data_IF_340543456270
#
_entry.id   IF_340543456270
#
_cell.length_a   1.000
_cell.length_b   1.000
_cell.length_c   1.000
_cell.angle_alpha   90.00
_cell.angle_beta   90.00
_cell.angle_gamma   90.00
#
_symmetry.space_group_name_H-M   'P 1'
#
loop_
_entity.id
_entity.type
_entity.pdbx_description
1 polymer ?
#
# COMPACT_ATOMS: atom_id res chain seq x y z
N UNK A 1 8.93 7.19 15.49
CA UNK A 1 8.05 7.94 13.99
C UNK A 1 6.61 8.70 14.75
N UNK A 2 5.89 8.05 15.50
CA UNK A 2 4.70 9.21 16.06
C UNK A 2 5.15 10.26 16.29
N UNK A 3 5.87 10.87 17.16
CA UNK A 3 6.73 11.86 17.70
C UNK A 3 6.91 12.89 16.40
N UNK A 4 7.71 12.45 15.10
CA UNK A 4 8.14 12.67 14.09
C UNK A 4 6.84 13.44 13.37
N UNK A 5 6.31 12.09 12.83
CA UNK A 5 4.73 12.67 12.45
C UNK A 5 3.78 14.10 12.82
N UNK A 6 3.86 14.28 14.32
CA UNK A 6 3.29 14.83 14.94
C UNK A 6 3.85 16.66 15.08
N UNK A 7 4.83 16.39 14.40
CA UNK A 7 5.49 17.89 14.08
C UNK A 7 5.30 18.35 12.69
N UNK A 8 4.99 20.35 13.59
CA UNK A 8 4.35 20.86 12.34
C UNK A 8 5.37 20.97 11.26
N UNK A 9 5.13 21.15 10.03
CA UNK A 9 6.17 21.37 8.68
C UNK A 9 6.91 20.37 8.58
N UNK A 10 7.09 19.03 8.78
CA UNK A 10 7.84 18.02 8.48
C UNK A 10 7.01 16.85 8.16
N UNK A 11 7.60 16.30 6.80
CA UNK A 11 6.92 15.14 5.46
C UNK A 11 7.58 13.78 6.34
N UNK A 12 7.03 12.88 6.79
CA UNK A 12 7.73 11.67 7.09
C UNK A 12 7.32 10.92 5.75
N UNK A 13 8.51 10.02 5.67
CA UNK A 13 8.56 8.88 4.86
C UNK A 13 9.04 7.80 5.68
N UNK A 14 7.91 6.61 5.51
CA UNK A 14 8.27 4.84 5.96
C UNK A 14 8.16 4.53 5.50
N UNK A 15 9.57 3.36 5.20
CA UNK A 15 10.54 2.48 4.29
C UNK A 15 9.59 0.96 4.92
N UNK A 16 8.85 -0.10 4.30
CA UNK A 16 8.60 -1.35 4.38
C UNK A 16 8.64 -1.73 3.60
N UNK A 17 9.67 -3.35 3.30
CA UNK A 17 10.42 -4.11 2.88
C UNK A 17 9.98 -5.71 2.91
N UNK A 18 9.12 -5.77 1.83
CA UNK A 18 8.36 -6.83 1.92
C UNK A 18 9.20 -8.54 0.86
N UNK A 19 9.95 -9.30 1.84
CA UNK A 19 10.73 -10.27 1.75
C UNK A 19 11.72 -10.47 2.38
N UNK A 20 11.43 -9.44 3.71
CA UNK A 20 12.65 -10.05 4.92
C UNK A 20 12.32 -11.14 5.35
N UNK A 21 12.86 -12.05 6.17
CA UNK A 21 13.70 -13.10 7.02
C UNK A 21 12.92 -12.73 8.24
N UNK A 22 11.78 -13.88 8.52
CA UNK A 22 10.80 -13.97 9.62
C UNK A 22 10.23 -12.59 9.75
N UNK A 23 9.65 -12.86 8.35
CA UNK A 23 8.15 -11.16 8.12
C UNK A 23 7.35 -11.44 6.75
N UNK A 24 6.19 -11.73 7.71
CA UNK A 24 4.88 -12.83 6.89
C UNK A 24 3.92 -11.06 6.42
N UNK A 25 3.27 -11.84 5.13
CA UNK A 25 2.34 -10.82 4.58
C UNK A 25 1.34 -9.65 5.60
N UNK A 26 0.71 -11.13 6.15
CA UNK A 26 -0.04 -10.03 7.28
C UNK A 26 0.50 -9.15 8.29
N UNK A 27 1.89 -9.37 8.70
CA UNK A 27 2.57 -8.15 9.26
C UNK A 27 2.90 -6.67 8.48
N UNK A 28 2.95 -7.17 7.19
CA UNK A 28 2.81 -6.40 6.44
C UNK A 28 1.92 -5.11 6.15
N UNK A 29 0.88 -5.81 6.44
CA UNK A 29 -0.57 -5.24 6.61
C UNK A 29 -0.73 -4.60 7.97
N UNK A 30 -0.25 -5.32 9.25
CA UNK A 30 -0.63 -4.29 10.13
C UNK A 30 0.43 -3.30 10.68
N UNK A 31 1.65 -3.15 9.58
CA UNK A 31 2.47 -2.68 9.82
C UNK A 31 2.02 -1.44 8.96
N UNK A 32 1.58 -1.35 8.02
CA UNK A 32 0.90 -0.06 6.84
C UNK A 32 0.08 0.71 7.90
N UNK A 33 -1.00 -0.50 8.44
CA UNK A 33 -2.09 0.48 9.65
C UNK A 33 -1.50 0.83 10.99
N UNK A 34 -0.32 0.16 11.07
CA UNK A 34 -0.18 1.07 12.35
C UNK A 34 0.64 2.48 11.94
N UNK A 35 1.76 2.94 10.59
CA UNK A 35 2.25 3.43 10.19
C UNK A 35 1.16 4.70 9.59
N UNK A 36 -0.47 4.08 9.35
CA UNK A 36 -1.41 4.80 9.60
C UNK A 36 -1.86 5.88 10.16
N UNK A 37 -2.02 5.08 11.44
CA UNK A 37 -2.39 5.49 12.67
C UNK A 37 -1.37 6.46 13.23
N UNK A 38 0.16 6.65 12.58
CA UNK A 38 0.98 7.50 13.28
C UNK A 38 0.73 8.63 12.19
N UNK A 39 -0.10 8.79 11.47
CA UNK A 39 -0.07 9.88 10.26
C UNK A 39 0.92 9.73 9.58
N UNK A 40 1.79 8.75 9.02
CA UNK A 40 3.27 8.59 8.21
C UNK A 40 2.76 9.54 7.09
N UNK A 41 3.45 10.83 6.18
CA UNK A 41 2.98 11.33 5.26
C UNK A 41 3.04 10.54 3.94
N UNK A 42 4.01 9.25 3.70
CA UNK A 42 3.88 8.70 2.57
C UNK A 42 4.45 6.86 3.26
N UNK A 43 4.05 6.22 2.86
CA UNK A 43 4.13 4.65 3.35
C UNK A 43 4.71 3.78 1.53
N UNK A 44 5.95 3.86 1.86
CA UNK A 44 6.86 3.03 0.81
C UNK A 44 6.82 1.25 0.91
N UNK A 45 6.24 0.75 0.42
CA UNK A 45 6.19 -0.38 0.88
C UNK A 45 7.20 -1.10 -0.62
N UNK A 46 8.30 -1.76 -0.54
CA UNK A 46 9.29 -2.03 -1.63
C UNK A 46 9.92 -3.63 -1.36
N UNK A 47 9.97 -4.00 -2.72
CA UNK A 47 10.78 -5.65 -2.47
C UNK A 47 11.78 -5.76 -2.37
N UNK A 48 12.48 -6.24 -1.26
CA UNK A 48 13.67 -6.92 -1.02
C UNK A 48 14.86 -6.99 -2.50
N UNK A 49 16.08 -6.31 -2.35
CA UNK A 49 16.99 -6.96 -3.36
C UNK A 49 17.90 -7.55 -2.78
N UNK A 50 18.52 -8.59 -3.34
CA UNK A 50 19.82 -9.23 -2.62
C UNK A 50 20.57 -8.80 -3.73
N UNK A 51 21.39 -7.80 -3.26
CA UNK A 51 22.50 -6.82 -4.16
C UNK A 51 23.90 -7.51 -4.25
N UNK A 52 24.45 -7.84 -5.05
CA UNK A 52 26.00 -8.17 -4.65
C UNK A 52 27.03 -7.86 -3.88
N UNK A 53 27.20 -8.87 -3.31
CA UNK A 53 28.21 -8.63 -2.12
C UNK A 53 27.44 -8.13 -0.94
N UNK A 54 26.12 -8.05 -0.52
CA UNK A 54 25.59 -7.90 0.86
C UNK A 54 25.69 -9.48 1.73
N UNK A 55 25.76 -9.35 2.69
CA UNK A 55 26.29 -10.59 3.87
C UNK A 55 24.76 -11.66 3.33
N UNK A 56 23.52 -10.45 3.30
CA UNK A 56 22.22 -11.56 3.07
C UNK A 56 22.19 -12.12 2.02
N UNK A 57 22.55 -11.71 1.12
CA UNK A 57 23.11 -12.26 -0.27
C UNK A 57 23.66 -14.12 -0.16
N UNK A 58 24.56 -13.45 0.99
CA UNK A 58 25.51 -14.70 1.19
C UNK A 58 25.24 -15.82 1.74
N UNK A 59 24.08 -15.30 2.30
CA UNK A 59 23.42 -16.22 3.64
C UNK A 59 21.90 -16.64 2.92
N UNK A 60 22.03 -16.20 1.76
CA UNK A 60 20.56 -16.28 1.02
C UNK A 60 19.76 -17.96 1.46
N UNK A 61 20.75 -19.09 0.79
CA UNK A 61 20.59 -20.30 1.19
C UNK A 61 20.16 -20.70 2.71
N UNK A 62 21.08 -20.18 3.07
CA UNK A 62 20.85 -20.41 4.70
C UNK A 62 19.30 -19.87 5.08
N UNK A 63 19.02 -18.45 4.99
CA UNK A 63 17.58 -17.81 5.59
C UNK A 63 16.87 -18.55 4.34
N UNK A 64 16.82 -19.27 3.47
CA UNK A 64 15.33 -19.73 2.52
C UNK A 64 14.78 -19.03 1.88
N UNK A 65 16.06 -18.05 1.50
CA UNK A 65 15.54 -17.03 0.21
C UNK A 65 16.00 -17.17 -1.31
N UNK A 66 14.59 -17.51 -1.94
CA UNK A 66 15.30 -17.29 -3.18
C UNK A 66 15.10 -16.41 -4.19
N UNK A 67 15.70 -15.96 -4.55
CA UNK A 67 15.82 -14.68 -5.47
C UNK A 67 16.15 -14.53 -7.24
N UNK A 68 15.83 -13.53 -8.14
CA UNK A 68 16.52 -13.36 -9.57
C UNK A 68 17.88 -12.92 -9.17
N UNK A 69 18.20 -14.18 -10.87
CA UNK A 69 19.57 -13.80 -10.17
C UNK A 69 20.58 -12.49 -11.27
N UNK A 70 18.96 -11.84 -12.44
CA UNK A 70 19.49 -10.80 -12.53
C UNK A 70 19.09 -9.77 -12.08
N UNK A 71 19.60 -8.59 -12.38
CA UNK A 71 18.78 -7.39 -11.70
C UNK A 71 17.52 -6.81 -12.18
N UNK A 72 16.93 -6.31 -11.12
CA UNK A 72 17.14 -5.94 -10.08
C UNK A 72 17.53 -6.79 -8.77
N UNK A 73 17.67 -7.98 -8.88
CA UNK A 73 17.89 -9.02 -7.64
C UNK A 73 16.94 -9.02 -6.77
N UNK A 74 15.32 -9.21 -7.07
CA UNK A 74 14.53 -9.25 -6.00
C UNK A 74 14.06 -10.48 -5.86
N UNK A 75 14.07 -10.62 -4.07
CA UNK A 75 13.27 -11.61 -3.53
C UNK A 75 12.04 -12.02 -4.50
N UNK A 76 12.01 -13.07 -4.19
CA UNK A 76 10.62 -14.18 -5.33
C UNK A 76 10.37 -14.94 -3.84
N UNK A 77 10.75 -15.48 -3.06
CA UNK A 77 10.14 -16.29 -2.67
C UNK A 77 11.12 -16.68 -0.71
N UNK A 78 10.53 -16.11 0.29
CA UNK A 78 11.59 -16.84 1.68
C UNK A 78 10.59 -17.87 2.34
N UNK A 79 11.08 -18.38 3.53
CA UNK A 79 10.65 -19.05 4.36
C UNK A 79 8.75 -18.93 4.35
N UNK A 80 9.06 -17.73 4.83
CA UNK A 80 7.34 -16.95 5.37
C UNK A 80 6.54 -16.28 4.65
N UNK A 81 7.11 -16.09 3.17
CA UNK A 81 6.80 -14.99 2.24
C UNK A 81 6.60 -16.19 0.94
N UNK A 82 5.60 -16.90 0.56
CA UNK A 82 5.65 -17.26 -0.74
C UNK A 82 5.72 -16.19 -2.11
N UNK A 83 5.56 -17.26 -3.86
CA UNK A 83 5.53 -15.66 -4.55
C UNK A 83 4.47 -15.38 -4.58
N UNK A 84 3.27 -15.67 -4.41
CA UNK A 84 1.59 -15.15 -4.16
C UNK A 84 2.03 -14.17 -3.48
N UNK A 85 2.27 -14.51 -2.27
CA UNK A 85 1.92 -13.32 -1.47
C UNK A 85 2.81 -12.23 -1.62
N UNK A 86 3.89 -12.36 -2.15
CA UNK A 86 5.28 -11.24 -2.10
C UNK A 86 4.15 -10.27 -3.83
N UNK A 87 3.77 -11.02 -4.59
CA UNK A 87 3.21 -10.56 -5.43
C UNK A 87 1.26 -9.80 -5.09
N UNK A 88 1.04 -10.36 -3.97
CA UNK A 88 0.35 -9.38 -3.17
C UNK A 88 0.96 -7.67 -2.42
N UNK A 89 1.95 -8.20 -1.86
CA UNK A 89 2.95 -7.27 -1.17
C UNK A 89 3.01 -6.01 -2.36
N UNK A 90 2.92 -6.38 -3.61
CA UNK A 90 3.59 -5.40 -4.96
C UNK A 90 1.81 -4.76 -5.30
N UNK A 91 1.20 -5.87 -5.31
CA UNK A 91 0.11 -4.63 -5.28
C UNK A 91 -0.46 -3.65 -4.53
N UNK A 92 -0.66 -4.61 -2.94
CA UNK A 92 -0.57 -3.55 -1.92
C UNK A 92 0.13 -2.08 -1.92
N UNK A 93 1.53 -2.15 -2.40
CA UNK A 93 2.57 -1.50 -2.39
C UNK A 93 1.82 0.05 -3.40
N UNK A 94 1.66 -0.33 -5.09
CA UNK A 94 0.72 0.20 -5.93
C UNK A 94 -0.75 0.53 -5.00
N UNK A 95 -1.59 0.24 -4.38
CA UNK A 95 -2.77 0.83 -3.92
C UNK A 95 -2.34 1.97 -2.45
N UNK A 96 -1.36 1.44 -2.13
CA UNK A 96 -0.60 2.85 -1.21
C UNK A 96 -0.35 3.74 -2.04
N UNK A 97 0.80 4.00 -3.39
CA UNK A 97 1.02 4.65 -4.28
C UNK A 97 -0.30 5.74 -4.61
N UNK A 98 -1.90 5.07 -5.02
CA UNK A 98 -2.46 5.17 -5.78
C UNK A 98 -3.63 5.98 -4.71
N UNK A 99 -3.53 5.85 -3.50
CA UNK A 99 -4.86 6.15 -2.95
C UNK A 99 -3.90 6.66 -1.35
N UNK A 100 -3.10 6.22 -0.48
CA UNK A 100 -2.50 6.59 0.44
C UNK A 100 -1.90 7.77 0.22
N UNK A 101 -0.79 7.76 -1.09
CA UNK A 101 0.22 8.27 -1.10
C UNK A 101 0.49 9.46 -1.81
N UNK A 102 -1.49 9.64 -2.28
CA UNK A 102 -1.57 10.57 -3.19
C UNK A 102 -3.01 11.35 -2.49
N UNK A 103 -2.36 12.86 -2.11
CA UNK A 103 -2.22 13.57 -1.28
C UNK A 103 -4.29 13.79 -1.13
N UNK A 104 -4.70 13.45 -2.86
CA UNK A 104 -6.68 14.34 -2.90
C UNK A 104 -7.16 12.79 -1.96
N UNK A 105 -6.42 11.99 -1.70
CA UNK A 105 -7.29 10.50 -1.39
C UNK A 105 -6.63 10.22 -0.08
N UNK A 106 -5.67 10.80 0.21
CA UNK A 106 -4.89 10.28 1.86
C UNK A 106 -5.92 10.31 2.68
N UNK A 107 -6.60 11.29 3.15
CA UNK A 107 -7.04 11.51 4.40
C UNK A 107 -8.30 10.58 4.34
N UNK A 108 -8.94 10.17 3.53
CA UNK A 108 -9.58 9.68 3.46
C UNK A 108 -9.76 7.91 3.52
N UNK A 109 -9.00 7.74 2.77
CA UNK A 109 -7.84 6.33 2.77
C UNK A 109 -7.50 6.30 3.95
N UNK A 110 -6.63 6.88 4.96
CA UNK A 110 -6.14 6.66 6.30
C UNK A 110 -7.22 6.59 7.38
N UNK A 111 -8.51 7.12 7.37
CA UNK A 111 -10.18 6.64 8.04
C UNK A 111 -10.46 5.46 7.71
N UNK A 112 -10.72 5.36 6.32
CA UNK A 112 -11.00 3.66 6.49
C UNK A 112 -9.89 2.93 6.77
N UNK A 113 -8.53 2.88 6.48
CA UNK A 113 -7.87 1.74 7.02
C UNK A 113 -8.24 2.14 8.17
N UNK A 114 -7.86 3.33 9.04
CA UNK A 114 -8.36 2.89 10.86
C UNK A 114 -9.50 2.50 11.41
N UNK A 115 -10.80 2.73 11.07
CA UNK A 115 -12.06 2.11 11.23
C UNK A 115 -12.24 0.83 10.71
N UNK A 116 -11.77 0.13 9.79
CA UNK A 116 -11.85 -1.22 9.11
C UNK A 116 -10.90 -2.12 9.25
N UNK A 117 -10.12 -2.69 9.87
CA UNK A 117 -9.05 -3.96 9.67
C UNK A 117 -8.92 -4.35 8.59
N UNK A 118 -10.13 -4.68 7.94
CA UNK A 118 -10.00 -5.62 6.88
C UNK A 118 -10.34 -4.65 5.53
N UNK A 119 -10.19 -2.86 5.55
CA UNK A 119 -10.45 -2.20 4.34
C UNK A 119 -9.39 -2.34 3.12
N UNK A 120 -8.03 -2.61 3.72
CA UNK A 120 -7.04 -2.47 2.73
C UNK A 120 -7.11 -4.16 1.82
N UNK A 121 -7.49 -5.25 2.74
CA UNK A 121 -8.10 -6.63 1.95
C UNK A 121 -9.04 -6.31 1.02
N UNK A 122 -10.17 -5.76 1.25
CA UNK A 122 -11.23 -5.49 0.67
C UNK A 122 -11.13 -5.17 -0.70
N UNK A 123 -10.36 -3.96 -0.39
CA UNK A 123 -10.28 -3.05 -1.13
C UNK A 123 -9.06 -3.46 -2.54
N UNK A 124 -8.17 -4.37 -2.07
CA UNK A 124 -7.07 -5.14 -2.80
C UNK A 124 -8.22 -5.56 -3.48
N UNK A 125 -8.99 -6.54 -2.86
CA UNK A 125 -9.75 -7.54 -3.82
C UNK A 125 -10.58 -7.18 -4.72
N UNK A 126 -10.91 -6.05 -4.47
CA UNK A 126 -12.03 -5.13 -5.13
C UNK A 126 -11.48 -4.48 -6.41
N UNK A 127 -9.99 -3.83 -6.73
CA UNK A 127 -9.24 -3.26 -7.62
C UNK A 127 -8.63 -4.61 -7.63
N UNK A 128 -8.14 -5.83 -8.06
CA UNK A 128 -8.04 -6.79 -8.23
C UNK A 128 -9.36 -7.85 -9.51
N UNK A 129 -10.12 -7.53 -8.76
CA UNK A 129 -11.41 -8.44 -9.17
C UNK A 129 -12.03 -7.63 -10.66
N UNK A 130 -11.58 -6.13 -10.29
CA UNK A 130 -12.05 -5.25 -12.03
C UNK A 130 -10.94 -4.81 -12.66
N UNK A 131 -9.35 -5.65 -12.44
CA UNK A 131 -8.52 -5.71 -12.97
C UNK A 131 -7.87 -4.05 -13.11
N UNK A 132 -7.63 -3.51 -12.17
CA UNK A 132 -7.13 -2.31 -12.24
C UNK A 132 -6.26 -1.80 -11.47
N UNK A 133 -5.99 -3.14 -10.16
CA UNK A 133 -4.19 -2.43 -9.61
C UNK A 133 -3.29 -2.99 -10.42
N UNK A 134 -3.18 -3.51 -11.50
CA UNK A 134 -1.93 -3.42 -12.24
C UNK A 134 -1.91 -2.64 -13.78
N UNK A 135 -3.25 -1.25 -13.81
CA UNK A 135 -3.35 -0.50 -14.68
C UNK A 135 -2.69 0.89 -14.17
N UNK A 136 -2.19 1.38 -14.96
CA UNK A 136 -2.28 2.98 -14.72
C UNK A 136 -3.40 3.81 -14.78
N UNK A 137 -3.61 4.66 -13.87
CA UNK A 137 -5.00 5.03 -13.32
C UNK A 137 -4.22 6.92 -13.58
N UNK A 138 -5.79 7.39 -14.19
CA UNK A 138 -5.40 8.70 -14.18
C UNK A 138 -5.98 9.43 -12.22
N UNK A 139 -5.66 10.68 -11.87
CA UNK A 139 -6.44 11.23 -10.42
C UNK A 139 -7.57 10.77 -10.76
N UNK A 140 -8.52 11.25 -11.73
CA UNK A 140 -9.80 11.09 -11.83
C UNK A 140 -10.56 9.71 -11.66
N UNK A 141 -9.45 8.94 -12.27
CA UNK A 141 -9.93 7.44 -12.36
C UNK A 141 -10.09 7.00 -11.05
N UNK A 142 -8.77 7.06 -9.81
CA UNK A 142 -8.86 6.67 -8.65
C UNK A 142 -10.15 7.01 -7.93
N UNK A 143 -10.21 8.50 -8.29
CA UNK A 143 -11.36 8.94 -7.01
C UNK A 143 -12.70 8.04 -7.19
N UNK A 144 -13.27 8.13 -8.94
CA UNK A 144 -14.58 7.39 -8.93
C UNK A 144 -14.31 6.28 -8.28
N UNK A 145 -13.57 5.33 -8.56
CA UNK A 145 -13.29 4.01 -8.02
C UNK A 145 -13.59 4.03 -6.61
N UNK A 146 -12.63 5.09 -5.76
CA UNK A 146 -12.89 5.23 -3.94
C UNK A 146 -14.46 5.51 -4.16
N UNK A 147 -14.77 6.22 -4.82
CA UNK A 147 -16.45 6.42 -4.33
C UNK A 147 -16.97 5.77 -4.52
N UNK A 148 -17.22 4.76 -5.62
CA UNK A 148 -17.88 3.68 -5.91
C UNK A 148 -18.06 2.70 -4.92
N UNK A 149 -16.40 2.58 -4.65
CA UNK A 149 -16.11 1.33 -3.83
C UNK A 149 -16.89 1.86 -2.05
N UNK A 150 -16.56 3.42 -1.60
CA UNK A 150 -17.40 3.75 -0.54
C UNK A 150 -18.70 3.47 -0.35
N UNK A 151 -19.66 3.76 -2.00
CA UNK A 151 -20.77 3.56 -2.06
C UNK A 151 -21.61 2.33 -1.87
N UNK A 152 -20.73 1.54 -2.02
CA UNK A 152 -21.04 0.05 -1.98
C UNK A 152 -20.35 -0.72 -0.75
N UNK A 153 -19.56 -0.52 0.04
CA UNK A 153 -19.16 -1.16 0.66
C UNK A 153 -19.42 -0.25 2.14
N UNK A 154 -18.89 1.22 2.37
CA UNK A 154 -18.82 1.80 3.55
C UNK A 154 -20.01 3.40 3.40
N UNK A 155 -21.09 2.99 3.40
CA UNK A 155 -22.02 4.02 2.80
C UNK A 155 -22.06 5.06 3.74
N UNK A 156 -21.33 5.12 4.94
CA UNK A 156 -20.98 6.18 5.92
C UNK A 156 -19.96 7.31 5.34
N UNK A 157 -19.12 6.56 4.44
CA UNK A 157 -18.40 7.38 3.98
C UNK A 157 -18.49 8.30 2.42
N UNK A 158 -19.69 7.94 1.61
CA UNK A 158 -19.84 8.02 1.11
C UNK A 158 -19.90 9.56 0.49
N UNK A 159 -20.55 10.87 1.51
CA UNK A 159 -20.04 12.17 1.43
C UNK A 159 -18.78 12.23 1.57
N UNK A 160 -17.97 11.80 2.62
CA UNK A 160 -16.44 11.85 2.69
C UNK A 160 -15.56 11.83 1.20
N UNK A 161 -16.17 10.60 0.34
CA UNK A 161 -15.76 10.37 -0.55
C UNK A 161 -15.95 11.68 -1.79
N UNK A 162 -17.60 12.45 -1.76
CA UNK A 162 -17.63 13.23 -2.83
C UNK A 162 -16.74 14.48 -2.24
N UNK A 163 -16.91 14.74 -1.38
CA UNK A 163 -15.89 16.13 -0.49
C UNK A 163 -15.00 15.78 -1.31
N UNK A 164 -13.36 15.02 -1.03
CA UNK A 164 -12.20 14.53 -1.62
C UNK A 164 -12.21 14.90 -2.84
N UNK A 165 -13.55 14.06 -3.84
CA UNK A 165 -13.88 14.55 -5.34
C UNK A 165 -13.40 16.01 -5.62
N UNK A 166 -14.16 16.65 -4.73
CA UNK A 166 -14.39 18.34 -5.14
C UNK A 166 -13.28 18.75 -4.43
N UNK A 167 -12.77 18.37 -3.37
CA UNK A 167 -11.10 19.28 -3.35
C UNK A 167 -10.38 18.90 -4.45
N UNK A 168 -10.49 17.68 -4.71
CA UNK A 168 -9.33 17.54 -5.69
C UNK A 168 -9.74 18.05 -7.22
N UNK A 169 -10.43 19.00 -7.23
CA UNK A 169 -10.66 19.97 -8.50
C UNK A 169 -11.86 18.96 -9.09
N UNK A 170 -12.38 18.00 -9.43
CA UNK A 170 -13.03 17.20 -10.09
C UNK A 170 -14.85 17.40 -10.26
N UNK A 171 -15.68 17.31 -11.16
CA UNK A 171 -16.75 17.98 -11.44
C UNK A 171 -18.19 16.73 -10.79
N UNK A 172 -18.64 17.48 -9.76
CA UNK A 172 -19.76 16.79 -9.80
C UNK A 172 -20.91 15.97 -10.39
N UNK A 173 -20.75 16.42 -11.76
CA UNK A 173 -21.45 16.07 -12.45
C UNK A 173 -20.79 14.15 -13.22
N UNK A 174 -19.94 14.19 -12.58
CA UNK A 174 -19.16 12.60 -13.07
C UNK A 174 -19.61 11.40 -11.64
N UNK A 175 -19.73 11.94 -10.44
CA UNK A 175 -20.46 10.93 -9.51
C UNK A 175 -21.66 10.75 -9.81
#
# INVERSE_FOLDING_TARGET
LRFLCALPNMETHADLIAGLPLYHLHEIFEDVRTLAGYAAGEIQLESLKLLPGTEMRRRAEELGIKYSPLPPYEVLQTHEISVSELQTARQLSRLLDGFYNTPAWQTLTRELILNDEQFLHRFLAYLTKVNLIDQPMSLEKRGLILYEFCKQNYPEYQIQAAIAWIEAGMSLKKL
#
